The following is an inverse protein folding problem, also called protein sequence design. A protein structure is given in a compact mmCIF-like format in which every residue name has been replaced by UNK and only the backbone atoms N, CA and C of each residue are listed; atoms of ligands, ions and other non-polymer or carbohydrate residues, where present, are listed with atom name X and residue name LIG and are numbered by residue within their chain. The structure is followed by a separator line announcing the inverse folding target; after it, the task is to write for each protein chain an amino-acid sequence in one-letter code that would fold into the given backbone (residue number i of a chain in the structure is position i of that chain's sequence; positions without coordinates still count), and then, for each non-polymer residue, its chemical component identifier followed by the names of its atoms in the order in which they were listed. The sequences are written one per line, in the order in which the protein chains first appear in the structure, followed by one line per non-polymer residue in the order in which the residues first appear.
data_IF_368699354034
#
_entry.id   IF_368699354034
#
_cell.length_a   1.000
_cell.length_b   1.000
_cell.length_c   1.000
_cell.angle_alpha   90.00
_cell.angle_beta   90.00
_cell.angle_gamma   90.00
#
_symmetry.space_group_name_H-M   'P 1'
#
loop_
_entity.id
_entity.type
_entity.pdbx_description
1 polymer ?
#
# COMPACT_ATOMS: atom_id res chain seq x y z
N UNK A 1 -21.78 -46.32 22.40
CA UNK A 1 -21.79 -47.47 21.95
C UNK A 1 -19.89 -46.89 20.95
N UNK A 2 -20.39 -45.44 20.57
CA UNK A 2 -19.35 -45.44 19.06
C UNK A 2 -18.15 -44.68 20.10
N UNK A 3 -18.01 -44.12 21.18
CA UNK A 3 -17.02 -43.57 21.85
C UNK A 3 -16.40 -45.09 22.91
N UNK A 4 -17.05 -45.74 23.05
CA UNK A 4 -16.65 -47.31 23.42
C UNK A 4 -15.77 -48.02 22.81
N UNK A 5 -16.56 -48.23 21.66
CA UNK A 5 -15.75 -49.27 20.87
C UNK A 5 -14.50 -48.37 20.39
N UNK A 6 -14.45 -46.82 19.63
CA UNK A 6 -13.22 -46.14 19.56
C UNK A 6 -12.20 -46.51 20.72
N UNK A 7 -12.14 -46.58 21.74
CA UNK A 7 -11.13 -46.91 22.82
C UNK A 7 -11.15 -47.83 23.15
N UNK A 8 -11.83 -49.22 22.65
CA UNK A 8 -11.35 -50.14 23.18
C UNK A 8 -10.99 -51.22 21.49
N UNK A 9 -11.86 -51.00 20.62
CA UNK A 9 -10.87 -51.73 19.49
C UNK A 9 -11.50 -50.32 18.39
N UNK A 10 -10.31 -50.09 17.69
CA UNK A 10 -10.36 -48.87 16.48
C UNK A 10 -10.72 -49.50 15.44
N UNK A 11 -10.86 -50.52 15.23
CA UNK A 11 -11.18 -51.70 13.60
C UNK A 11 -12.31 -51.96 13.55
N UNK A 12 -13.45 -51.94 14.52
CA UNK A 12 -14.55 -52.13 14.96
C UNK A 12 -15.48 -50.87 15.25
N UNK A 13 -14.97 -50.24 15.31
CA UNK A 13 -15.03 -48.78 15.89
C UNK A 13 -15.41 -48.16 14.02
N UNK A 14 -14.32 -48.31 13.40
CA UNK A 14 -14.32 -47.76 11.33
C UNK A 14 -15.38 -48.66 10.93
N UNK A 15 -15.64 -50.34 11.38
CA UNK A 15 -16.72 -50.78 10.59
C UNK A 15 -17.84 -50.51 11.05
N UNK A 16 -18.24 -49.87 12.41
CA UNK A 16 -19.60 -49.48 13.41
C UNK A 16 -19.93 -47.95 12.36
N UNK A 17 -19.16 -47.25 12.42
CA UNK A 17 -19.44 -46.09 11.44
C UNK A 17 -19.87 -46.21 10.18
N UNK A 18 -19.38 -46.58 9.53
CA UNK A 18 -19.85 -47.09 8.21
C UNK A 18 -20.83 -47.68 8.38
N UNK A 19 -21.07 -49.02 8.74
CA UNK A 19 -22.64 -49.43 8.88
C UNK A 19 -23.22 -48.21 9.13
N UNK A 20 -23.24 -48.09 10.20
CA UNK A 20 -24.05 -46.55 11.03
C UNK A 20 -24.37 -45.55 9.47
N UNK A 21 -23.53 -45.51 8.88
CA UNK A 21 -23.35 -44.40 7.74
C UNK A 21 -24.11 -44.59 6.88
N UNK A 22 -24.03 -46.37 6.66
CA UNK A 22 -24.92 -47.02 5.18
C UNK A 22 -26.55 -47.41 5.60
N UNK A 23 -26.59 -47.30 7.01
CA UNK A 23 -28.03 -47.51 7.52
C UNK A 23 -28.91 -46.08 7.66
N UNK A 24 -28.39 -44.98 7.39
CA UNK A 24 -28.85 -43.31 7.42
C UNK A 24 -29.19 -43.47 8.69
N UNK A 25 -28.44 -43.65 9.61
CA UNK A 25 -28.99 -43.63 11.25
C UNK A 25 -27.97 -41.97 11.24
N UNK A 26 -28.33 -40.91 11.15
CA UNK A 26 -27.56 -39.71 11.31
C UNK A 26 -27.41 -39.42 12.86
N UNK A 27 -25.91 -39.69 13.42
CA UNK A 27 -25.44 -39.15 14.49
C UNK A 27 -25.92 -37.58 14.58
N UNK A 28 -26.55 -37.22 15.98
CA UNK A 28 -26.67 -35.91 16.18
C UNK A 28 -26.01 -34.85 16.47
N UNK A 29 -24.51 -34.79 16.05
CA UNK A 29 -23.50 -34.30 15.96
C UNK A 29 -23.39 -33.44 14.85
N UNK A 30 -24.09 -32.55 15.27
CA UNK A 30 -23.80 -31.14 14.48
C UNK A 30 -22.01 -31.21 13.64
N UNK A 31 -21.80 -31.78 12.63
CA UNK A 31 -20.72 -31.27 11.76
C UNK A 31 -20.65 -30.31 11.43
N UNK A 32 -19.59 -29.19 12.03
CA UNK A 32 -19.32 -27.52 11.40
C UNK A 32 -18.88 -27.54 10.30
N UNK A 33 -19.77 -27.01 8.83
CA UNK A 33 -19.57 -27.14 7.90
C UNK A 33 -18.32 -26.67 7.33
N UNK A 34 -17.32 -27.47 6.90
CA UNK A 34 -16.20 -27.88 6.78
C UNK A 34 -16.45 -26.71 5.42
N UNK A 35 -15.93 -25.60 5.61
CA UNK A 35 -15.56 -24.41 4.66
C UNK A 35 -14.03 -24.68 3.82
N UNK A 36 -14.31 -25.35 3.20
CA UNK A 36 -13.47 -24.98 2.09
C UNK A 36 -12.90 -23.72 1.70
N UNK A 37 -12.18 -23.31 2.54
CA UNK A 37 -11.21 -21.72 1.93
C UNK A 37 -10.16 -22.55 0.27
N UNK A 38 -11.14 -22.21 -0.83
CA UNK A 38 -10.43 -22.19 -1.95
C UNK A 38 -9.36 -21.42 -1.93
N UNK A 39 -8.12 -21.97 -2.13
CA UNK A 39 -6.92 -20.79 -1.95
C UNK A 39 -7.32 -20.03 -3.28
N UNK A 40 -7.53 -18.99 -2.38
CA UNK A 40 -7.31 -17.41 -3.45
C UNK A 40 -5.85 -17.66 -4.35
N UNK A 41 -5.99 -18.58 -5.63
CA UNK A 41 -4.72 -18.51 -6.23
C UNK A 41 -5.51 -16.78 -7.03
N UNK A 42 -3.83 -15.80 -6.20
CA UNK A 42 -3.69 -14.71 -6.66
C UNK A 42 -3.15 -14.45 -8.23
N UNK A 43 -4.30 -14.34 -9.15
CA UNK A 43 -3.52 -14.07 -10.59
C UNK A 43 -2.42 -13.67 -10.42
N UNK A 44 -1.29 -14.39 -11.45
CA UNK A 44 0.08 -13.53 -11.44
C UNK A 44 -0.25 -11.94 -11.85
N UNK A 45 0.03 -10.90 -11.14
CA UNK A 45 -0.07 -9.79 -11.52
C UNK A 45 0.95 -9.41 -12.62
N UNK A 46 0.52 -8.67 -13.72
CA UNK A 46 1.07 -8.35 -15.08
C UNK A 46 2.64 -7.44 -14.63
N UNK A 47 2.64 -7.32 -13.30
CA UNK A 47 4.28 -6.36 -12.93
C UNK A 47 4.76 -7.76 -13.02
N UNK A 48 4.56 -8.99 -12.09
CA UNK A 48 5.44 -9.80 -11.81
C UNK A 48 6.25 -10.56 -13.78
N UNK A 49 5.59 -10.13 -14.86
CA UNK A 49 5.67 -10.42 -16.00
C UNK A 49 6.82 -9.55 -16.89
N UNK A 50 6.70 -8.21 -16.03
CA UNK A 50 6.86 -6.94 -16.85
C UNK A 50 8.22 -6.59 -16.24
N UNK A 51 7.96 -6.84 -14.60
CA UNK A 51 9.10 -6.15 -13.42
C UNK A 51 9.56 -7.36 -12.84
N UNK A 52 10.63 -6.93 -11.99
CA UNK A 52 11.50 -7.70 -11.18
C UNK A 52 11.04 -7.18 -9.74
N UNK A 53 10.94 -7.96 -8.60
CA UNK A 53 10.81 -7.74 -6.82
C UNK A 53 12.46 -6.26 -7.04
N UNK A 54 12.38 -5.59 -5.62
CA UNK A 54 13.79 -5.03 -5.58
C UNK A 54 14.75 -5.48 -5.26
N UNK A 55 14.56 -6.55 -4.47
CA UNK A 55 15.73 -7.29 -3.93
C UNK A 55 16.75 -7.93 -4.43
N UNK A 56 17.74 -7.29 -4.05
CA UNK A 56 18.98 -8.23 -5.28
C UNK A 56 19.00 -7.43 -6.55
N UNK A 57 18.70 -6.42 -6.44
CA UNK A 57 18.44 -4.80 -7.64
C UNK A 57 19.19 -3.69 -7.62
N UNK A 58 19.58 -2.89 -8.13
CA UNK A 58 19.78 -1.35 -7.60
C UNK A 58 19.19 -0.45 -6.71
N UNK A 59 17.58 -0.83 -7.43
CA UNK A 59 16.92 -0.23 -6.22
C UNK A 59 17.01 -1.00 -4.61
N UNK A 60 17.22 -1.53 -4.24
CA UNK A 60 17.35 -2.26 -3.10
C UNK A 60 18.76 -1.23 -2.04
N UNK A 61 19.90 -0.66 -3.09
CA UNK A 61 20.73 0.04 -2.45
C UNK A 61 20.04 1.44 -2.61
N UNK A 62 18.98 1.66 -3.41
CA UNK A 62 18.28 3.24 -3.30
C UNK A 62 17.62 3.24 -2.05
N UNK A 63 16.90 2.31 -1.66
CA UNK A 63 15.37 2.18 -0.93
C UNK A 63 16.42 2.08 0.68
N UNK A 64 17.41 1.41 0.73
CA UNK A 64 18.58 1.32 1.77
C UNK A 64 19.26 2.82 2.16
N UNK A 65 19.40 3.34 1.28
CA UNK A 65 20.10 4.43 1.15
C UNK A 65 19.16 5.62 1.94
N UNK A 66 17.84 4.95 1.12
CA UNK A 66 16.32 5.95 1.94
C UNK A 66 16.22 6.06 3.36
N UNK A 67 16.47 4.57 3.50
CA UNK A 67 15.98 3.87 4.70
C UNK A 67 14.55 3.28 4.78
N UNK A 68 14.32 3.28 3.57
CA UNK A 68 12.59 2.81 3.55
C UNK A 68 12.61 1.42 3.87
N UNK A 69 11.84 1.57 4.64
CA UNK A 69 11.06 0.43 5.50
C UNK A 69 11.22 -1.10 4.79
N UNK A 70 11.70 -2.34 5.14
CA UNK A 70 11.84 -3.50 4.35
C UNK A 70 10.47 -4.46 4.45
N UNK A 71 9.60 -3.81 5.13
CA UNK A 71 8.25 -4.60 4.82
C UNK A 71 7.46 -4.58 3.81
N UNK A 72 7.97 -2.61 3.63
CA UNK A 72 7.23 -2.49 2.07
C UNK A 72 7.47 -3.08 0.94
N UNK A 73 9.42 -3.69 0.78
CA UNK A 73 9.86 -3.88 -0.31
C UNK A 73 8.85 -4.84 -0.86
N UNK A 74 8.62 -5.85 -0.60
CA UNK A 74 7.82 -6.82 -1.11
C UNK A 74 6.57 -6.54 -2.07
N UNK A 75 6.24 -5.28 -1.59
CA UNK A 75 5.47 -4.58 -2.54
C UNK A 75 5.72 -3.61 -3.81
N UNK A 76 7.16 -3.84 -4.12
CA UNK A 76 8.05 -2.76 -5.05
C UNK A 76 8.73 -3.25 -5.89
N UNK A 77 8.64 -2.64 -6.51
CA UNK A 77 9.36 -3.50 -8.35
C UNK A 77 10.46 -2.33 -8.97
N UNK A 78 11.17 -3.08 -9.35
CA UNK A 78 12.76 -2.25 -10.43
C UNK A 78 12.23 -2.95 -11.96
N UNK A 79 12.78 -1.81 -12.43
CA UNK A 79 12.28 -2.06 -13.94
C UNK A 79 14.40 -1.08 -14.43
N UNK A 80 15.05 -2.22 -15.06
CA UNK A 80 16.24 -1.70 -15.91
C UNK A 80 16.04 -1.11 -17.01
N UNK A 81 15.36 -0.74 -17.59
CA UNK A 81 14.72 0.06 -18.90
C UNK A 81 13.49 0.55 -18.73
N UNK A 82 13.36 2.05 -18.59
CA UNK A 82 12.28 2.66 -18.04
C UNK A 82 11.35 2.61 -19.40
N UNK A 83 11.85 1.93 -20.66
CA UNK A 83 10.66 2.06 -21.96
C UNK A 83 10.11 0.75 -21.55
N UNK A 84 10.41 -0.25 -20.94
CA UNK A 84 9.32 -1.01 -20.27
C UNK A 84 8.28 -0.76 -19.94
N UNK A 85 7.85 0.16 -19.50
CA UNK A 85 6.62 1.17 -19.07
C UNK A 85 5.51 1.22 -20.06
N UNK A 86 6.17 1.13 -21.00
CA UNK A 86 5.17 1.13 -22.46
C UNK A 86 4.37 -0.17 -22.71
N UNK A 87 4.81 -1.26 -22.13
CA UNK A 87 3.90 -2.80 -22.07
C UNK A 87 3.04 -2.81 -21.21
N UNK A 88 3.00 -1.41 -20.09
CA UNK A 88 1.82 -1.42 -19.47
C UNK A 88 0.42 -1.08 -19.70
N UNK A 89 0.68 -0.31 -20.92
CA UNK A 89 -0.86 0.27 -21.80
C UNK A 89 -0.41 0.34 -23.07
N UNK A 90 -0.87 0.20 -23.94
CA UNK A 90 -0.80 0.54 -25.17
C UNK A 90 -0.62 1.94 -25.73
N UNK A 91 -1.65 2.66 -24.52
CA UNK A 91 -1.54 4.23 -24.81
C UNK A 91 -0.21 5.06 -24.67
N UNK A 92 0.69 4.23 -24.47
CA UNK A 92 1.80 4.57 -23.76
C UNK A 92 3.05 4.34 -24.63
N UNK A 93 3.08 3.27 -25.90
CA UNK A 93 3.76 3.28 -26.89
C UNK A 93 4.17 4.32 -27.69
N UNK A 94 5.55 4.18 -27.43
CA UNK A 94 6.66 5.51 -28.26
C UNK A 94 6.69 6.47 -27.19
N UNK A 95 5.71 6.56 -26.09
CA UNK A 95 5.68 7.61 -25.57
C UNK A 95 6.62 7.88 -24.33
N UNK A 96 6.96 7.59 -23.61
CA UNK A 96 8.08 6.87 -22.56
C UNK A 96 9.64 7.35 -22.93
N UNK A 97 9.82 8.55 -22.59
CA UNK A 97 11.23 9.00 -22.76
C UNK A 97 12.08 8.47 -21.55
N UNK A 98 13.25 8.43 -22.24
CA UNK A 98 14.33 8.01 -21.75
C UNK A 98 14.64 6.54 -21.81
N UNK A 99 15.87 5.72 -21.36
CA UNK A 99 16.16 4.38 -20.75
C UNK A 99 17.01 4.70 -19.99
N UNK A 100 15.83 4.71 -18.75
CA UNK A 100 16.85 4.59 -17.45
C UNK A 100 16.70 3.62 -16.58
N UNK A 101 17.24 3.02 -15.60
CA UNK A 101 16.72 2.18 -14.34
C UNK A 101 15.57 3.22 -12.85
N UNK A 102 14.62 2.19 -12.89
CA UNK A 102 13.31 3.05 -12.06
C UNK A 102 12.85 1.97 -11.21
N UNK A 103 12.36 2.65 -9.50
CA UNK A 103 11.89 2.07 -8.55
C UNK A 103 10.64 2.16 -8.98
N UNK A 104 10.10 0.87 -9.51
CA UNK A 104 8.68 0.84 -9.63
C UNK A 104 7.32 0.93 -8.57
N UNK A 105 6.96 1.95 -8.03
CA UNK A 105 5.63 1.99 -6.88
C UNK A 105 4.47 1.69 -7.36
N UNK A 106 3.52 0.26 -7.49
CA UNK A 106 2.30 0.35 -7.76
C UNK A 106 1.08 1.16 -7.20
N UNK A 107 0.14 1.32 -7.87
CA UNK A 107 -1.36 2.12 -7.24
C UNK A 107 -2.28 1.24 -7.42
N UNK A 108 -2.90 0.94 -6.57
CA UNK A 108 -3.95 -0.11 -6.24
C UNK A 108 -5.04 0.80 -5.79
N UNK A 109 -6.49 0.64 -6.34
CA UNK A 109 -8.04 0.47 -5.94
C UNK A 109 -7.72 -0.05 -4.99
N UNK A 110 -9.53 0.24 -4.04
CA UNK A 110 -9.78 -0.56 -2.68
C UNK A 110 -10.16 -2.30 -3.74
N UNK A 111 -10.45 -2.69 -4.45
CA UNK A 111 -10.90 -4.01 -4.73
C UNK A 111 -9.24 -4.79 -5.44
N UNK A 112 -8.42 -4.52 -4.68
CA UNK A 112 -6.90 -4.81 -5.41
C UNK A 112 -6.65 -4.15 -6.86
N UNK A 113 -7.66 -3.99 -8.25
CA UNK A 113 -6.98 -3.58 -9.09
C UNK A 113 -5.57 -2.76 -9.32
N UNK A 114 -4.84 -3.03 -10.19
CA UNK A 114 -3.76 -2.28 -10.40
C UNK A 114 -4.41 -1.32 -11.73
N UNK A 115 -4.06 -0.17 -10.62
CA UNK A 115 -4.60 1.52 -11.52
C UNK A 115 -3.20 2.17 -12.25
N UNK A 116 -2.44 2.29 -12.26
CA UNK A 116 -1.43 2.93 -12.23
C UNK A 116 0.07 2.21 -11.82
N UNK A 117 1.09 2.86 -11.87
CA UNK A 117 2.47 2.58 -11.29
C UNK A 117 3.07 4.19 -11.69
N UNK A 118 3.63 4.56 -10.06
CA UNK A 118 4.46 5.70 -10.59
C UNK A 118 6.33 5.14 -10.36
N UNK A 119 7.26 5.29 -11.36
CA UNK A 119 8.08 5.07 -11.90
C UNK A 119 9.36 6.21 -11.03
N UNK A 120 10.33 5.89 -10.27
CA UNK A 120 10.84 7.24 -9.68
C UNK A 120 12.32 6.47 -10.43
N UNK A 121 13.03 7.59 -10.72
CA UNK A 121 14.75 7.56 -11.20
C UNK A 121 15.26 7.41 -10.12
N UNK A 122 16.25 5.86 -9.72
CA UNK A 122 17.43 5.74 -8.93
C UNK A 122 18.88 6.11 -8.82
N UNK A 123 18.66 6.81 -10.21
CA UNK A 123 20.04 7.63 -10.51
C UNK A 123 18.99 9.38 -11.03
N UNK A 124 20.55 9.69 -11.15
CA UNK A 124 20.38 11.08 -11.64
C UNK A 124 20.17 11.49 -13.14
N UNK A 125 19.15 12.05 -13.48
CA UNK A 125 18.15 12.07 -14.54
C UNK A 125 17.00 13.07 -14.45
N UNK A 126 16.80 13.64 -15.64
CA UNK A 126 15.92 14.82 -16.59
C UNK A 126 14.57 14.74 -15.82
N UNK A 127 13.59 13.85 -15.79
CA UNK A 127 12.79 13.46 -15.28
C UNK A 127 12.74 12.62 -14.22
N UNK A 128 12.53 12.98 -12.94
CA UNK A 128 12.47 12.33 -11.55
C UNK A 128 11.63 11.46 -11.63
N UNK A 129 10.58 11.25 -12.18
CA UNK A 129 9.07 10.32 -12.15
C UNK A 129 8.70 10.50 -13.75
N UNK A 130 8.05 9.09 -13.44
CA UNK A 130 7.31 8.67 -14.85
C UNK A 130 5.96 8.26 -14.33
N UNK A 131 4.94 8.81 -14.71
CA UNK A 131 3.75 7.96 -13.90
C UNK A 131 2.74 7.33 -15.46
N UNK A 132 2.32 6.33 -15.15
CA UNK A 132 1.93 5.54 -16.31
C UNK A 132 0.49 4.88 -15.60
N UNK A 133 -0.80 5.43 -16.30
CA UNK A 133 -2.11 5.05 -15.69
C UNK A 133 -2.67 4.11 -16.58
N UNK A 134 -3.31 3.15 -15.90
CA UNK A 134 -3.84 1.65 -16.51
C UNK A 134 -4.72 2.20 -16.57
N UNK A 135 -6.37 2.68 -15.43
CA UNK A 135 -7.03 3.08 -15.45
C UNK A 135 -7.49 4.81 -15.20
N UNK A 136 -7.43 5.85 -16.11
CA UNK A 136 -7.47 7.46 -16.07
C UNK A 136 -8.49 7.80 -14.85
N UNK A 137 -9.42 7.21 -14.90
CA UNK A 137 -10.91 7.69 -14.03
C UNK A 137 -10.37 7.02 -12.82
N UNK A 138 -9.44 6.02 -12.27
CA UNK A 138 -9.27 5.90 -10.77
C UNK A 138 -8.45 7.12 -9.74
N UNK A 139 -8.51 7.55 -8.93
CA UNK A 139 -7.83 8.40 -8.33
C UNK A 139 -6.67 7.85 -8.13
N UNK A 140 -5.28 8.48 -8.30
CA UNK A 140 -4.00 8.44 -8.11
C UNK A 140 -3.50 8.29 -6.86
N UNK A 141 -4.39 7.34 -5.71
CA UNK A 141 -3.70 7.61 -4.53
C UNK A 141 -2.96 5.99 -4.16
N UNK A 142 -1.84 6.18 -3.47
CA UNK A 142 -1.15 4.92 -3.08
C UNK A 142 -1.63 4.41 -1.67
N UNK A 143 -1.97 3.00 -1.96
CA UNK A 143 -1.85 2.44 -0.68
C UNK A 143 -3.30 1.85 -0.20
N UNK A 144 -3.86 2.49 -1.12
CA UNK A 144 -5.80 2.81 -0.72
C UNK A 144 -6.35 1.13 -0.36
N UNK A 145 -5.71 0.36 -1.18
CA UNK A 145 -6.09 -1.31 -0.92
C UNK A 145 -6.06 -1.67 0.36
N UNK A 146 -4.89 -1.24 1.09
CA UNK A 146 -4.46 -2.04 2.44
C UNK A 146 -4.84 -0.98 3.59
N UNK A 147 -5.40 0.24 3.75
CA UNK A 147 -5.41 0.95 4.60
C UNK A 147 -6.69 0.62 5.41
N UNK A 148 -6.65 0.51 6.99
CA UNK A 148 -7.84 0.56 7.77
C UNK A 148 -8.53 1.75 8.33
N UNK A 149 -9.69 1.96 7.06
CA UNK A 149 -10.66 3.09 7.45
C UNK A 149 -11.46 3.67 8.65
N UNK A 150 -11.22 2.40 9.61
CA UNK A 150 -12.06 2.24 10.69
C UNK A 150 -11.03 3.44 11.90
N UNK A 151 -9.83 3.73 11.46
CA UNK A 151 -8.73 4.36 11.83
C UNK A 151 -7.94 5.46 11.80
N UNK A 152 -7.52 6.28 12.59
CA UNK A 152 -6.69 7.45 11.77
C UNK A 152 -5.84 7.18 10.02
N UNK A 153 -5.66 7.47 9.39
CA UNK A 153 -4.95 7.95 7.99
C UNK A 153 -4.49 9.30 8.01
N UNK A 154 -3.01 8.57 7.63
CA UNK A 154 -1.84 9.73 7.58
C UNK A 154 -2.12 9.65 6.01
N UNK A 155 -1.80 10.82 5.04
CA UNK A 155 -2.42 11.27 4.17
C UNK A 155 -0.98 12.67 3.81
N UNK A 156 -0.29 11.70 2.84
CA UNK A 156 1.20 12.75 2.34
C UNK A 156 0.97 12.75 1.30
N UNK A 157 1.48 13.47 0.49
CA UNK A 157 2.17 13.78 -0.71
C UNK A 157 2.54 12.74 -1.50
N UNK A 158 3.54 12.21 -1.00
CA UNK A 158 4.81 11.53 -2.11
C UNK A 158 4.37 9.87 -1.16
N UNK A 159 4.91 8.97 -2.09
CA UNK A 159 4.37 7.57 -1.38
C UNK A 159 5.55 6.90 -0.71
N UNK A 160 7.01 7.81 -0.78
CA UNK A 160 8.35 7.30 -0.35
C UNK A 160 7.96 7.64 1.12
N UNK A 161 7.30 8.62 1.30
CA UNK A 161 7.03 9.13 3.13
C UNK A 161 5.91 8.67 3.62
N UNK A 162 5.36 8.19 2.39
CA UNK A 162 4.16 7.30 3.55
C UNK A 162 4.33 6.19 3.57
N UNK A 163 5.58 5.38 3.20
CA UNK A 163 6.37 3.84 3.97
C UNK A 163 6.63 4.16 5.12
N UNK A 164 6.80 5.10 5.53
CA UNK A 164 6.95 5.38 7.05
C UNK A 164 6.30 5.30 8.49
N UNK A 165 4.73 5.48 7.64
CA UNK A 165 4.10 5.57 8.62
C UNK A 165 3.16 4.32 8.53
N UNK A 166 2.39 4.09 9.38
CA UNK A 166 1.92 3.23 9.60
C UNK A 166 -0.06 3.83 9.32
N UNK A 167 -0.91 2.94 8.47
CA UNK A 167 -2.00 3.26 8.16
C UNK A 167 -2.06 4.81 7.14
N UNK A 168 -1.40 4.44 6.33
CA UNK A 168 -0.76 5.77 5.25
C UNK A 168 -1.27 5.67 4.07
N UNK A 169 -1.78 6.71 3.32
CA UNK A 169 -2.29 6.83 2.01
C UNK A 169 -1.08 7.86 1.32
N UNK A 170 -0.59 8.23 0.27
CA UNK A 170 -0.24 9.08 -0.79
C UNK A 170 -1.20 9.50 -1.59
N UNK A 171 -1.30 10.69 -1.67
CA UNK A 171 -1.74 11.79 -3.31
C UNK A 171 -0.74 12.32 -3.76
N UNK A 172 -0.43 12.23 -5.00
CA UNK A 172 0.22 12.23 -5.86
C UNK A 172 0.45 14.16 -6.31
N UNK A 173 -0.52 14.65 -5.92
CA UNK A 173 -1.20 15.79 -5.36
C UNK A 173 -1.79 16.12 -4.46
N UNK A 174 -1.41 17.57 -3.84
CA UNK A 174 -2.44 17.62 -2.47
C UNK A 174 -3.64 17.73 -3.12
N UNK A 175 -4.31 17.27 -3.91
CA UNK A 175 -6.48 16.70 -4.14
C UNK A 175 -7.01 16.71 -2.84
N UNK A 176 -7.21 17.76 -2.41
CA UNK A 176 -7.97 17.21 -1.04
C UNK A 176 -10.01 16.42 -1.91
N UNK A 177 -9.93 16.79 -2.94
CA UNK A 177 -11.40 16.58 -3.73
C UNK A 177 -10.91 14.73 -3.80
N UNK A 178 -9.84 14.03 -4.29
CA UNK A 178 -9.45 12.73 -4.27
C UNK A 178 -9.27 12.28 -2.94
N UNK A 179 -9.09 13.24 -2.04
CA UNK A 179 -9.18 12.08 -0.77
C UNK A 179 -10.44 11.99 -0.28
N UNK A 180 -11.41 12.79 -0.54
CA UNK A 180 -12.47 13.08 0.07
C UNK A 180 -13.80 12.46 -0.19
N UNK A 181 -13.11 11.62 -1.66
CA UNK A 181 -13.96 10.36 -2.39
C UNK A 181 -13.91 9.24 -1.39
N UNK A 182 -12.92 9.54 -1.30
CA UNK A 182 -12.37 7.47 -0.70
C UNK A 182 -12.09 7.60 0.67
N UNK A 183 -12.14 8.70 1.57
CA UNK A 183 -11.67 8.40 2.94
C UNK A 183 -12.81 9.80 3.59
N UNK A 184 -13.33 9.22 5.14
CA UNK A 184 -13.58 10.19 6.33
C UNK A 184 -12.96 11.25 6.55
N UNK A 185 -13.13 12.42 6.13
CA UNK A 185 -12.51 13.66 6.88
C UNK A 185 -12.09 13.43 8.05
N UNK A 186 -12.80 13.02 9.53
CA UNK A 186 -12.55 12.84 10.44
C UNK A 186 -11.49 12.02 10.64
N UNK A 187 -11.26 11.01 9.94
CA UNK A 187 -10.56 10.16 9.47
C UNK A 187 -8.91 10.52 9.01
N UNK A 188 -9.34 11.54 8.14
CA UNK A 188 -7.51 11.82 7.74
C UNK A 188 -7.09 12.92 8.62
N UNK A 189 -5.68 12.32 8.61
CA UNK A 189 -4.86 13.45 9.40
C UNK A 189 -3.84 13.99 7.79
N UNK A 190 -3.92 14.81 7.38
CA UNK A 190 -3.04 15.26 5.98
C UNK A 190 -1.23 15.67 6.69
N UNK A 191 -0.25 15.18 5.91
CA UNK A 191 0.96 15.36 6.52
C UNK A 191 1.70 16.19 5.06
N UNK A 192 1.49 17.32 4.92
CA UNK A 192 2.46 17.98 4.10
C UNK A 192 3.71 18.05 4.43
N UNK A 193 4.46 18.14 3.07
CA UNK A 193 5.66 18.39 3.53
C UNK A 193 5.68 20.48 4.23
N UNK A 194 7.06 19.73 4.91
CA UNK A 194 7.47 21.11 5.72
C UNK A 194 8.30 22.48 5.09
N UNK A 195 7.71 23.34 4.02
CA UNK A 195 7.90 24.36 3.29
C UNK A 195 6.80 25.44 3.73
N UNK A 196 7.60 25.90 4.50
CA UNK A 196 6.54 27.15 5.41
C UNK A 196 6.52 28.37 4.86
N UNK A 197 7.06 28.28 3.55
CA UNK A 197 7.64 29.74 2.88
C UNK A 197 7.19 29.20 1.07
N UNK A 198 6.47 27.91 1.23
CA UNK A 198 5.97 27.49 -0.29
C UNK A 198 4.06 28.04 -0.24
N UNK A 199 4.21 29.11 -1.25
CA UNK A 199 3.00 29.82 -1.20
C UNK A 199 1.58 29.12 -1.58
N UNK A 200 1.81 28.37 -2.49
CA UNK A 200 1.10 27.24 -2.85
C UNK A 200 0.49 26.48 -2.26
N UNK A 201 1.89 25.98 -1.34
CA UNK A 201 1.29 24.90 -0.25
C UNK A 201 0.45 25.45 1.11
N UNK A 202 0.94 26.92 1.49
CA UNK A 202 0.07 27.43 2.42
C UNK A 202 -1.54 28.01 1.93
N UNK A 203 -1.67 27.87 0.69
CA UNK A 203 -3.04 28.28 -0.03
C UNK A 203 -3.88 26.89 0.20
N UNK A 204 -3.03 25.64 -0.11
CA UNK A 204 -3.43 24.36 -0.07
C UNK A 204 -4.21 24.03 1.43
N UNK A 205 -3.06 24.33 2.56
CA UNK A 205 -3.55 24.30 3.48
C UNK A 205 -4.61 25.08 4.16
N UNK A 206 -4.56 26.16 4.29
CA UNK A 206 -5.44 27.01 4.17
C UNK A 206 -7.01 26.55 3.67
N UNK A 207 -7.02 26.02 2.42
CA UNK A 207 -7.98 25.22 1.96
C UNK A 207 -8.57 24.28 3.09
N UNK A 208 -7.65 23.08 3.25
CA UNK A 208 -7.81 22.27 4.44
C UNK A 208 -8.58 22.66 5.83
N UNK A 209 -8.03 23.75 5.98
CA UNK A 209 -8.39 24.10 7.63
C UNK A 209 -9.97 24.82 7.26
N UNK A 210 -9.85 25.57 6.06
CA UNK A 210 -11.44 25.82 5.65
C UNK A 210 -12.66 24.63 6.13
N UNK A 211 -11.67 23.39 5.25
CA UNK A 211 -12.57 22.42 5.27
C UNK A 211 -12.51 21.29 6.53
N UNK A 212 -12.19 21.93 7.58
CA UNK A 212 -12.34 21.39 8.89
C UNK A 212 -11.03 20.11 9.11
N UNK A 213 -9.78 19.95 7.85
CA UNK A 213 -9.31 18.96 7.90
C UNK A 213 -8.47 19.28 9.38
N UNK A 214 -8.07 18.10 9.78
CA UNK A 214 -7.03 17.27 10.72
C UNK A 214 -5.41 17.78 9.88
N UNK A 215 -4.25 18.87 10.38
CA UNK A 215 -3.31 18.88 9.61
C UNK A 215 -2.31 18.85 10.72
N UNK A 216 -0.75 18.16 10.11
CA UNK A 216 0.99 18.40 10.61
C UNK A 216 0.84 20.12 10.55
N UNK A 217 1.27 20.82 11.62
CA UNK A 217 1.71 21.97 11.87
C UNK A 217 3.42 21.42 12.05
N UNK A 218 4.48 21.68 11.16
CA UNK A 218 5.66 21.01 12.25
C UNK A 218 6.52 21.93 12.91
N UNK A 219 6.84 21.88 13.64
CA UNK A 219 7.48 22.61 14.69
C UNK A 219 8.58 23.19 14.10
N UNK A 220 9.26 24.26 14.85
CA UNK A 220 10.43 25.38 13.96
C UNK A 220 11.42 24.27 14.04
N UNK A 221 11.42 23.29 15.23
CA UNK A 221 12.89 22.98 15.04
C UNK A 221 13.24 21.55 14.38
N UNK A 222 12.35 21.36 13.32
CA UNK A 222 12.12 20.55 12.26
C UNK A 222 12.36 21.50 11.02
N UNK A 223 13.44 21.34 10.35
CA UNK A 223 14.14 21.56 9.10
C UNK A 223 14.16 20.81 8.06
N UNK A 224 13.96 19.85 8.01
CA UNK A 224 13.62 18.91 7.23
C UNK A 224 12.69 19.46 6.22
N UNK A 225 12.95 18.85 4.86
CA UNK A 225 11.42 19.53 3.72
C UNK A 225 10.54 18.25 4.19
N UNK A 226 10.47 16.86 3.95
CA UNK A 226 9.88 16.19 4.44
C UNK A 226 10.02 14.85 4.96
N UNK A 227 9.26 13.61 5.18
CA UNK A 227 9.34 12.29 6.13
C UNK A 227 10.64 11.89 6.04
N UNK A 228 10.87 11.30 4.73
CA UNK A 228 12.24 10.74 4.21
C UNK A 228 13.58 11.17 4.81
N UNK A 229 13.33 12.77 4.62
CA UNK A 229 14.57 13.72 4.68
C UNK A 229 14.55 13.89 6.56
N UNK A 230 13.79 14.14 7.52
CA UNK A 230 14.07 13.66 8.31
C UNK A 230 14.28 12.44 9.26
N UNK A 231 13.87 10.90 8.53
CA UNK A 231 14.27 9.71 9.05
C UNK A 231 15.75 9.64 8.38
N UNK A 232 16.45 10.25 7.11
CA UNK A 232 17.73 9.99 6.65
C UNK A 232 18.90 10.82 7.84
N UNK A 233 17.84 12.15 7.95
CA UNK A 233 18.64 12.89 8.87
C UNK A 233 18.63 12.44 10.51
N UNK A 234 18.48 11.49 10.93
CA UNK A 234 18.90 11.14 12.06
C UNK A 234 17.32 11.83 13.14
N UNK A 235 15.90 12.13 12.48
CA UNK A 235 15.29 12.44 13.61
C UNK A 235 14.62 11.99 14.18
N UNK A 236 14.36 11.62 15.34
CA UNK A 236 13.86 10.50 16.17
C UNK A 236 12.41 10.56 16.23
N UNK A 237 11.28 9.17 15.69
CA UNK A 237 10.20 9.08 16.27
C UNK A 237 9.43 9.90 15.61
N UNK A 238 9.83 10.25 14.07
CA UNK A 238 8.72 10.90 13.31
C UNK A 238 7.06 10.83 13.35
N UNK A 239 6.61 9.69 13.74
CA UNK A 239 5.05 9.46 14.13
C UNK A 239 4.79 9.99 15.24
N UNK A 240 5.43 10.33 16.32
CA UNK A 240 4.80 10.99 17.46
C UNK A 240 5.05 12.41 17.58
N UNK A 241 6.26 12.97 16.46
CA UNK A 241 6.60 14.47 15.92
C UNK A 241 4.82 14.70 15.47
N UNK A 242 4.33 13.91 14.46
CA UNK A 242 2.66 14.08 13.70
C UNK A 242 1.94 14.10 14.50
N UNK A 243 1.62 13.21 15.61
CA UNK A 243 0.55 12.90 16.18
C UNK A 243 0.27 14.14 17.01
N UNK A 244 2.38 14.53 18.36
CA UNK A 244 1.76 15.67 18.97
C UNK A 244 1.91 17.14 18.46
N UNK A 245 2.04 17.20 16.58
CA UNK A 245 1.41 18.63 16.04
C UNK A 245 0.66 18.58 15.28
N UNK A 246 -0.40 17.74 15.30
CA UNK A 246 -1.46 17.29 14.63
C UNK A 246 -2.41 18.22 14.61
N UNK A 247 -3.31 19.15 13.85
CA UNK A 247 -4.11 20.71 14.50
C UNK A 247 -5.73 20.12 13.83
N UNK A 248 -6.66 20.72 14.75
CA UNK A 248 -8.13 20.56 14.33
C UNK A 248 -8.42 21.76 13.33
#
# INVERSE_FOLDING_TARGET
ISNFLKNVDPTLHKQYVFESFAEGKQSNTAIAPFEFTQPKFKPKSILDDLFVHVKGTPAEDYLRLRQIPEKVWPSLYYVDDSQKLEDLSDKYKGRVLGSDPRLVIPFYDIDDNLIAVNCRAIAECNLRYITVKIDDDAPMIYNLNKIDRTSTVYVTEGPLDSMFLNNSVAVGSSDLNAISKVLDRDKAVLVFDNQPRNKQLIDIMSAAASQQYKMVVWPSSILQKDINEMVISGVDNVASIIDNNTLQ
#
